data_IF_166457909106
#
_entry.id   IF_166457909106
#
_cell.length_a   1.000
_cell.length_b   1.000
_cell.length_c   1.000
_cell.angle_alpha   90.00
_cell.angle_beta   90.00
_cell.angle_gamma   90.00
#
_symmetry.space_group_name_H-M   'P 1'
#
loop_
_entity.id
_entity.type
_entity.pdbx_description
1 polymer ?
#
# COMPACT_ATOMS: atom_id res chain seq x y z
N UNK A 1 -4.97 3.41 -17.48
CA UNK A 1 -5.68 4.72 -16.61
C UNK A 1 -5.11 4.19 -15.10
N UNK A 2 -4.77 4.80 -14.53
CA UNK A 2 -4.40 4.87 -13.01
C UNK A 2 -4.91 6.23 -12.40
N UNK A 3 -5.33 6.32 -10.91
CA UNK A 3 -6.01 7.44 -10.49
C UNK A 3 -5.66 7.47 -8.93
N UNK A 4 -4.88 8.18 -8.60
CA UNK A 4 -4.61 8.72 -7.17
C UNK A 4 -6.01 9.61 -6.50
N UNK A 5 -6.23 9.51 -5.28
CA UNK A 5 -6.88 10.20 -4.84
C UNK A 5 -6.33 9.91 -2.94
N UNK A 6 -6.23 11.36 -3.37
CA UNK A 6 -5.40 11.91 -1.54
C UNK A 6 -6.67 11.96 -0.81
N UNK A 7 -6.21 11.70 0.35
CA UNK A 7 -7.33 11.39 1.94
C UNK A 7 -6.25 12.52 2.79
N UNK A 8 -4.94 12.44 2.81
CA UNK A 8 -4.14 13.44 3.72
C UNK A 8 -3.00 13.79 3.20
N UNK A 9 -2.11 14.85 3.56
CA UNK A 9 -1.06 15.43 3.13
C UNK A 9 -0.50 15.71 4.47
N UNK A 10 0.15 14.68 5.07
CA UNK A 10 1.11 14.57 6.21
C UNK A 10 2.93 15.16 6.04
N UNK A 11 3.25 16.44 6.95
CA UNK A 11 4.44 16.53 6.87
C UNK A 11 5.37 15.13 7.64
N UNK A 12 6.13 14.29 6.95
CA UNK A 12 6.59 13.16 7.84
C UNK A 12 8.45 13.50 7.99
N UNK A 13 8.67 12.98 8.84
CA UNK A 13 10.50 12.84 9.16
C UNK A 13 11.17 12.08 8.72
N UNK A 14 11.36 11.78 8.26
CA UNK A 14 12.02 10.82 7.63
C UNK A 14 11.68 9.10 7.04
N UNK A 15 10.85 9.29 6.72
CA UNK A 15 9.97 8.07 6.44
C UNK A 15 10.02 7.01 5.52
N UNK A 16 10.23 5.76 6.19
CA UNK A 16 10.42 4.74 5.31
C UNK A 16 8.95 4.15 5.01
N UNK A 17 8.61 3.16 3.96
CA UNK A 17 7.79 2.70 3.47
C UNK A 17 7.69 0.93 3.53
N UNK A 18 6.70 0.03 4.26
CA UNK A 18 6.47 -1.08 4.44
C UNK A 18 5.52 -1.41 3.15
N UNK A 19 5.59 -2.52 2.41
CA UNK A 19 4.65 -3.20 1.13
C UNK A 19 4.79 -4.32 1.82
N UNK A 20 3.15 -4.49 1.45
CA UNK A 20 2.63 -5.81 2.11
C UNK A 20 1.17 -5.96 1.37
N UNK A 21 1.56 -6.51 -0.51
CA UNK A 21 0.53 -6.78 -1.04
C UNK A 21 -0.27 -8.73 -0.75
N UNK A 22 -1.43 -8.78 -1.68
CA UNK A 22 -1.83 -9.88 -1.74
C UNK A 22 -1.09 -10.68 -2.29
N UNK A 23 -0.90 -12.02 -1.64
CA UNK A 23 0.29 -13.21 -2.17
C UNK A 23 0.30 -14.45 -1.52
N UNK A 24 1.67 -15.22 -1.50
CA UNK A 24 0.92 -16.65 -1.19
C UNK A 24 1.01 -16.97 0.51
N UNK A 25 -0.30 -17.22 0.88
CA UNK A 25 -0.94 -17.26 2.21
C UNK A 25 -0.99 -15.94 2.58
N UNK A 26 -1.20 -15.08 1.74
CA UNK A 26 -1.54 -13.01 2.67
C UNK A 26 -0.30 -12.94 3.79
N UNK A 27 0.77 -13.43 3.72
CA UNK A 27 1.94 -13.30 4.58
C UNK A 27 2.50 -11.45 4.32
N UNK A 28 2.87 -11.26 3.66
CA UNK A 28 2.91 -9.65 3.80
C UNK A 28 2.00 -9.01 3.56
N UNK A 29 0.78 -9.44 3.19
CA UNK A 29 -0.24 -8.50 3.25
C UNK A 29 -0.75 -8.11 4.42
N UNK A 30 -1.00 -9.49 5.43
CA UNK A 30 -1.53 -9.48 7.07
C UNK A 30 -0.31 -8.95 7.94
N UNK A 31 0.81 -8.97 7.81
CA UNK A 31 2.01 -9.05 8.10
C UNK A 31 1.50 -7.29 8.41
N UNK A 32 1.66 -6.38 7.05
CA UNK A 32 1.67 -5.13 7.05
C UNK A 32 0.38 -4.29 7.72
N UNK A 33 -0.86 -5.08 7.42
CA UNK A 33 -2.06 -4.56 8.00
C UNK A 33 -1.91 -4.76 9.67
N UNK A 34 -1.50 -6.06 9.82
CA UNK A 34 -1.19 -5.73 11.27
C UNK A 34 -0.18 -4.27 11.82
N UNK A 35 0.85 -4.25 11.15
CA UNK A 35 1.32 -2.73 11.40
C UNK A 35 0.47 -1.26 11.54
N UNK A 36 -0.29 -1.74 10.30
CA UNK A 36 -1.35 -0.62 10.24
C UNK A 36 -1.96 -0.22 11.43
N UNK A 37 -2.74 -1.25 11.68
CA UNK A 37 -3.41 -1.45 13.37
C UNK A 37 -2.85 -1.39 14.34
N UNK A 38 -1.40 -1.79 14.57
CA UNK A 38 -0.75 -1.57 15.60
C UNK A 38 -0.09 0.12 15.96
N UNK A 39 0.25 0.52 14.80
CA UNK A 39 0.62 1.57 14.38
C UNK A 39 -0.04 2.87 14.60
N UNK A 40 -1.38 2.63 14.73
CA UNK A 40 -2.52 3.49 14.60
C UNK A 40 -2.61 4.11 13.45
N UNK A 41 -1.98 3.80 12.02
CA UNK A 41 -1.75 4.24 11.12
C UNK A 41 -3.11 5.16 10.17
N UNK A 42 -3.15 6.17 9.77
CA UNK A 42 -3.90 6.79 9.47
C UNK A 42 -4.09 6.69 7.50
N UNK A 43 -5.13 6.43 6.96
CA UNK A 43 -5.48 6.64 5.44
C UNK A 43 -4.37 7.78 4.78
N UNK A 44 -3.97 7.69 3.77
CA UNK A 44 -3.21 8.37 3.07
C UNK A 44 -3.25 8.66 1.90
N UNK A 45 -3.84 7.61 0.71
CA UNK A 45 -3.60 7.61 -0.24
C UNK A 45 -4.67 6.40 -0.93
N UNK A 46 -5.26 6.36 -1.69
CA UNK A 46 -5.95 5.15 -2.63
C UNK A 46 -5.39 5.49 -3.98
N UNK A 47 -5.27 4.28 -4.66
CA UNK A 47 -4.92 4.14 -5.79
C UNK A 47 -5.55 3.26 -6.69
N UNK A 48 -6.55 4.05 -7.64
CA UNK A 48 -7.29 2.80 -8.36
C UNK A 48 -6.49 3.13 -10.24
N UNK A 49 -6.77 1.55 -10.68
CA UNK A 49 -6.18 1.24 -12.11
C UNK A 49 -7.19 0.08 -12.66
N UNK A 50 -7.43 0.09 -13.76
CA UNK A 50 -7.58 -0.79 -14.95
C UNK A 50 -6.82 -1.66 -14.87
N UNK A 51 -5.48 -1.48 -14.54
CA UNK A 51 -4.99 -2.92 -14.39
C UNK A 51 -4.81 -3.78 -13.17
N UNK A 52 -5.71 -3.18 -11.73
CA UNK A 52 -6.01 -4.15 -11.52
C UNK A 52 -7.14 -4.88 -11.75
N UNK A 53 -7.26 -6.41 -11.32
CA UNK A 53 -8.32 -7.37 -11.58
C UNK A 53 -9.54 -6.66 -11.80
N UNK A 54 -10.52 -6.87 -13.26
CA UNK A 54 -11.69 -6.85 -12.98
C UNK A 54 -13.06 -7.20 -12.65
N UNK A 55 -12.81 -7.63 -11.09
CA UNK A 55 -13.72 -7.68 -10.04
C UNK A 55 -14.05 -7.32 -9.30
N UNK A 56 -15.52 -6.47 -8.61
CA UNK A 56 -15.33 -5.56 -7.21
C UNK A 56 -15.76 -6.16 -5.96
N UNK A 57 -15.67 -5.86 -5.11
CA UNK A 57 -15.79 -6.00 -3.45
C UNK A 57 -17.18 -5.63 -3.04
N UNK A 58 -17.65 -6.71 -2.20
CA UNK A 58 -19.21 -6.53 -1.65
C UNK A 58 -18.23 -6.46 0.08
N UNK A 59 -18.72 -5.10 0.26
CA UNK A 59 -18.52 -4.86 1.81
C UNK A 59 -19.67 -4.06 1.92
N UNK A 60 -20.33 -4.28 3.10
CA UNK A 60 -21.34 -3.88 3.97
C UNK A 60 -22.65 -3.30 3.58
N UNK A 61 -22.95 -4.10 2.40
CA UNK A 61 -23.82 -4.27 1.12
C UNK A 61 -23.49 -3.55 0.11
N UNK A 62 -22.20 -2.56 0.28
CA UNK A 62 -22.04 -1.88 -0.73
C UNK A 62 -20.81 -2.16 -1.74
N UNK A 63 -20.95 -2.14 -2.65
CA UNK A 63 -19.91 -2.62 -3.94
C UNK A 63 -18.72 -1.53 -4.09
N UNK A 64 -17.90 -2.34 -3.85
CA UNK A 64 -16.44 -1.49 -3.84
C UNK A 64 -15.49 -1.66 -5.15
N UNK A 65 -14.40 -0.94 -5.18
CA UNK A 65 -13.76 -0.83 -6.66
C UNK A 65 -12.17 -1.21 -5.74
N UNK A 66 -11.41 -2.04 -6.19
CA UNK A 66 -9.96 -2.64 -6.10
C UNK A 66 -9.32 -1.34 -5.81
N UNK A 67 -8.72 -1.13 -4.93
CA UNK A 67 -7.58 -0.09 -4.78
C UNK A 67 -6.38 -0.73 -4.08
N UNK A 68 -5.30 -0.07 -4.53
CA UNK A 68 -3.91 0.38 -3.11
C UNK A 68 -4.01 1.19 -2.45
N UNK A 69 -3.96 0.92 -1.28
CA UNK A 69 -4.43 1.78 -0.16
C UNK A 69 -2.77 2.18 0.26
N UNK A 70 -2.38 3.54 1.07
CA UNK A 70 -1.69 3.95 1.48
C UNK A 70 -1.92 4.20 3.25
N UNK A 71 -1.24 4.65 4.13
CA UNK A 71 -1.29 5.10 5.22
C UNK A 71 -0.01 5.42 5.52
N UNK A 72 -0.13 6.46 6.72
CA UNK A 72 0.83 6.93 7.49
C UNK A 72 0.64 6.81 9.18
N UNK A 73 2.01 6.96 9.55
CA UNK A 73 1.76 6.52 11.42
C UNK A 73 3.39 7.63 11.27
N UNK A 74 3.22 8.70 12.42
CA UNK A 74 4.27 9.37 12.71
C UNK A 74 4.42 8.98 14.14
N UNK A 75 5.91 8.76 14.48
CA UNK A 75 6.34 7.75 15.23
C UNK A 75 7.58 8.85 16.04
N UNK A 76 7.57 9.66 16.61
CA UNK A 76 8.08 10.76 17.07
C UNK A 76 9.31 10.07 17.90
N UNK A 77 9.04 9.28 18.56
CA UNK A 77 9.97 8.04 19.46
C UNK A 77 10.95 7.55 18.39
N UNK A 78 10.86 7.23 17.68
CA UNK A 78 11.40 6.22 16.84
C UNK A 78 12.57 6.72 16.34
N UNK A 79 12.55 7.98 15.96
CA UNK A 79 13.15 9.43 14.82
C UNK A 79 12.52 9.36 13.34
N UNK A 80 11.53 8.20 13.41
CA UNK A 80 11.33 8.01 11.64
C UNK A 80 9.52 7.46 11.57
N UNK A 81 9.51 8.42 10.78
CA UNK A 81 7.78 8.27 10.25
C UNK A 81 7.55 6.97 9.41
N UNK A 82 6.34 6.05 9.03
CA UNK A 82 6.16 5.08 8.69
C UNK A 82 4.87 5.69 7.64
N UNK A 83 5.41 5.29 6.54
CA UNK A 83 4.36 4.94 5.12
C UNK A 83 4.08 3.48 5.10
N UNK A 84 2.94 3.18 5.21
CA UNK A 84 2.30 1.71 5.10
C UNK A 84 1.94 1.54 3.75
N UNK A 85 2.07 0.33 3.03
CA UNK A 85 1.47 0.17 1.67
C UNK A 85 0.58 -1.10 1.78
N UNK A 86 -0.64 -1.29 1.43
CA UNK A 86 -1.26 -3.21 0.75
C UNK A 86 -2.35 -2.56 0.03
N UNK A 87 -3.22 -3.56 -0.67
CA UNK A 87 -4.11 -3.60 -1.77
C UNK A 87 -5.15 -4.84 -1.57
N UNK A 88 -6.56 -4.50 -2.56
CA UNK A 88 -7.45 -5.51 -2.35
C UNK A 88 -6.63 -7.12 -3.29
N UNK A 89 -6.12 -6.09 -3.91
CA UNK A 89 -5.45 -7.10 -5.46
C UNK A 89 -4.07 -6.66 -5.58
N UNK A 90 -3.39 -7.62 -6.83
CA UNK A 90 -1.78 -7.41 -7.69
C UNK A 90 -2.66 -7.14 -8.55
N UNK A 91 -1.77 -6.05 -9.38
CA UNK A 91 -2.07 -6.78 -11.12
C UNK A 91 -1.50 -8.13 -11.46
N UNK A 92 -2.44 -8.67 -12.33
CA UNK A 92 -2.26 -9.84 -13.24
C UNK A 92 -1.17 -9.69 -14.38
N UNK A 93 -1.04 -8.83 -14.99
CA UNK A 93 -0.26 -8.67 -16.27
C UNK A 93 1.18 -8.15 -15.70
N UNK A 94 2.35 -8.67 -16.17
CA UNK A 94 3.38 -7.68 -15.89
C UNK A 94 3.79 -6.36 -16.02
N UNK A 95 3.21 -6.11 -17.95
CA UNK A 95 2.66 -4.33 -17.61
C UNK A 95 1.93 -3.59 -16.96
N UNK A 96 1.10 -4.07 -16.06
CA UNK A 96 0.54 -3.57 -14.79
C UNK A 96 0.95 -3.96 -13.93
N UNK A 97 1.71 -4.70 -13.61
CA UNK A 97 2.69 -4.38 -12.63
C UNK A 97 3.88 -3.20 -12.43
N UNK A 98 4.42 -3.29 -13.28
CA UNK A 98 5.51 -1.97 -13.84
C UNK A 98 4.70 -1.04 -13.53
N UNK A 99 3.91 -0.85 -14.20
CA UNK A 99 3.53 0.77 -14.21
C UNK A 99 2.62 1.04 -13.19
N UNK A 100 1.76 -0.13 -11.91
CA UNK A 100 1.65 0.70 -11.05
C UNK A 100 3.08 0.48 -9.67
N UNK A 101 4.17 -0.49 -9.94
CA UNK A 101 5.28 -0.37 -8.81
C UNK A 101 5.53 1.18 -8.98
N UNK A 102 5.45 1.89 -10.53
CA UNK A 102 5.89 2.89 -10.72
C UNK A 102 5.24 4.12 -10.08
N UNK A 103 3.62 4.28 -10.28
CA UNK A 103 3.11 5.40 -9.77
C UNK A 103 2.86 5.46 -7.86
N UNK A 104 3.60 3.60 -7.59
CA UNK A 104 3.48 3.51 -5.77
C UNK A 104 5.06 4.27 -5.55
N UNK A 105 5.76 3.96 -6.20
CA UNK A 105 7.63 4.53 -6.19
C UNK A 105 7.55 6.23 -6.18
N UNK A 106 6.60 6.96 -7.26
CA UNK A 106 6.63 8.33 -7.14
C UNK A 106 5.99 9.14 -6.49
N UNK A 107 4.67 8.52 -6.01
CA UNK A 107 4.23 8.81 -4.26
C UNK A 107 5.35 8.44 -3.24
N UNK A 108 6.03 7.37 -3.36
CA UNK A 108 6.97 7.17 -2.60
C UNK A 108 7.87 8.54 -2.45
N UNK A 109 8.24 8.91 -3.48
CA UNK A 109 9.16 9.92 -3.59
C UNK A 109 8.77 11.26 -3.46
N UNK A 110 7.86 11.56 -3.49
CA UNK A 110 7.02 12.67 -2.85
C UNK A 110 6.69 12.92 -1.16
N UNK A 111 6.96 12.13 -1.02
CA UNK A 111 6.68 11.76 0.30
C UNK A 111 7.90 12.02 1.38
N UNK A 112 9.21 11.95 0.39
CA UNK A 112 10.71 11.96 0.88
C UNK A 112 11.14 10.56 1.06
N UNK A 113 9.96 9.64 0.71
CA UNK A 113 10.74 8.16 1.49
C UNK A 113 11.99 7.34 0.66
N UNK A 114 12.84 7.28 1.73
CA UNK A 114 14.37 7.09 0.58
C UNK A 114 14.46 5.38 0.93
N UNK A 115 13.26 4.68 1.88
CA UNK A 115 13.75 3.11 2.02
C UNK A 115 12.48 2.60 1.68
N UNK A 116 12.69 1.69 1.03
CA UNK A 116 11.09 0.68 0.62
C UNK A 116 11.23 -0.73 0.86
N UNK A 117 10.45 -1.43 2.08
CA UNK A 117 11.01 -2.94 2.24
C UNK A 117 9.02 -3.34 1.69
N UNK A 118 9.44 -3.70 1.19
CA UNK A 118 8.60 -5.44 0.54
C UNK A 118 8.39 -6.58 1.74
N UNK A 119 7.25 -7.10 1.83
CA UNK A 119 7.22 -8.34 2.87
C UNK A 119 6.60 -8.93 2.01
N UNK A 120 7.26 -10.69 1.93
CA UNK A 120 6.46 -11.35 1.46
C UNK A 120 6.59 -13.01 1.52
N UNK A 121 5.65 -13.91 1.18
CA UNK A 121 6.29 -15.24 1.88
C UNK A 121 7.21 -15.60 0.90
N UNK A 122 8.18 -16.69 1.30
CA UNK A 122 8.73 -17.55 0.61
C UNK A 122 8.30 -19.03 0.77
N UNK A 123 7.67 -20.15 -0.06
CA UNK A 123 7.45 -21.07 0.16
C UNK A 123 9.09 -21.95 0.82
N UNK A 124 8.72 -22.69 1.97
CA UNK A 124 10.00 -23.60 1.82
C UNK A 124 9.54 -25.23 1.82
N UNK A 125 9.78 -26.27 1.11
CA UNK A 125 9.62 -27.43 0.66
C UNK A 125 9.53 -28.46 2.19
#
# INVERSE_FOLDING_TARGET
>A
MTRINLISSPKLKNPVMIVGLPGIGNIGKVAVEYLIHKLNAKPLAELYSEYLPEWTLLEEGTLKTLQISFFHSKLPRAGRDVVALTADAQANAPLGQYVLTGEILEMAKKLGVEMVGAMAAYVVP
#
